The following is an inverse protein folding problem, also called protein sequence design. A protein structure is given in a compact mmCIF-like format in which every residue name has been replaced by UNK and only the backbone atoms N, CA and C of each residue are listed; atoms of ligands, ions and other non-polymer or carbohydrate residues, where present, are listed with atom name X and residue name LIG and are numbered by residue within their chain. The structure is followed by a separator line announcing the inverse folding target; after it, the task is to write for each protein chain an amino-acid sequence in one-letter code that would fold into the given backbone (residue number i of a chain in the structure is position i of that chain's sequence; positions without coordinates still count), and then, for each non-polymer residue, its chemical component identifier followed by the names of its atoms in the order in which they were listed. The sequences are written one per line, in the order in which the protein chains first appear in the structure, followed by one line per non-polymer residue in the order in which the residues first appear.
data_IF_119171889778
#
_entry.id   IF_119171889778
#
_cell.length_a   1.000
_cell.length_b   1.000
_cell.length_c   1.000
_cell.angle_alpha   90.00
_cell.angle_beta   90.00
_cell.angle_gamma   90.00
#
_symmetry.space_group_name_H-M   'P 1'
#
loop_
_entity.id
_entity.type
_entity.pdbx_description
1 polymer ?
#
# COMPACT_ATOMS: atom_id res chain seq x y z
N UNK A 1 65.59 17.83 16.63
CA UNK A 1 65.54 16.46 16.16
C UNK A 1 64.27 16.00 16.10
N UNK A 2 63.06 16.86 17.43
CA UNK A 2 61.59 16.62 17.55
C UNK A 2 60.33 17.19 16.24
N UNK A 3 61.25 18.26 15.16
CA UNK A 3 60.42 18.93 14.72
C UNK A 3 60.09 18.18 13.39
N UNK A 4 60.10 17.13 12.71
CA UNK A 4 60.62 16.53 11.21
C UNK A 4 59.77 15.21 11.91
N UNK A 5 59.10 15.11 12.84
CA UNK A 5 58.14 13.98 13.11
C UNK A 5 56.48 14.16 12.78
N UNK A 6 56.92 15.68 13.09
CA UNK A 6 55.09 16.05 13.25
C UNK A 6 54.64 16.61 11.06
N UNK A 7 55.92 16.67 10.52
CA UNK A 7 55.44 17.00 9.44
C UNK A 7 54.92 15.65 8.56
N UNK A 8 55.36 14.44 9.16
CA UNK A 8 55.61 12.99 8.38
C UNK A 8 53.70 12.82 9.32
N UNK A 9 53.51 13.31 10.00
CA UNK A 9 52.52 12.81 11.07
C UNK A 9 51.06 13.57 10.38
N UNK A 10 51.07 14.64 9.31
CA UNK A 10 50.37 15.56 9.06
C UNK A 10 49.95 15.13 7.52
N UNK A 11 50.92 15.00 6.77
CA UNK A 11 51.03 14.45 5.17
C UNK A 11 50.77 12.93 5.72
N UNK A 12 51.05 12.24 6.22
CA UNK A 12 50.50 10.58 6.24
C UNK A 12 49.13 10.71 6.84
N UNK A 13 48.43 11.57 7.45
CA UNK A 13 47.04 11.78 7.79
C UNK A 13 46.05 11.59 6.91
N UNK A 14 46.89 12.80 5.81
CA UNK A 14 46.03 13.42 4.52
C UNK A 14 46.35 12.13 2.99
N UNK A 15 47.35 11.55 3.40
CA UNK A 15 47.57 10.23 2.30
C UNK A 15 46.56 8.99 3.24
N UNK A 16 46.43 8.80 4.32
CA UNK A 16 44.98 7.70 5.58
C UNK A 16 44.13 8.34 4.93
N UNK A 17 43.96 9.15 4.53
CA UNK A 17 42.06 9.65 4.07
C UNK A 17 41.76 9.07 2.74
N UNK A 18 43.06 9.08 2.21
CA UNK A 18 42.86 8.67 0.57
C UNK A 18 43.16 7.39 0.18
N UNK A 19 43.48 6.62 0.82
CA UNK A 19 43.82 5.04 0.55
C UNK A 19 42.91 4.40 1.26
N UNK A 20 41.87 3.94 0.74
CA UNK A 20 40.69 2.85 1.54
C UNK A 20 41.55 1.58 0.64
N UNK A 21 42.45 1.05 1.32
CA UNK A 21 42.49 -0.40 0.86
C UNK A 21 41.66 -1.20 -0.11
N UNK A 22 41.46 -1.49 -1.02
CA UNK A 22 41.37 -2.08 -1.75
C UNK A 22 41.45 -3.97 -1.75
N UNK A 23 41.94 -4.34 -0.81
CA UNK A 23 41.91 -5.84 -0.60
C UNK A 23 40.83 -6.21 0.51
N UNK A 24 39.70 -6.62 0.40
CA UNK A 24 39.05 -8.11 0.98
C UNK A 24 38.85 -8.71 -0.52
N UNK A 25 40.25 -9.30 -0.82
CA UNK A 25 39.89 -11.24 -1.28
C UNK A 25 38.81 -11.81 -0.57
N UNK A 26 37.30 -12.01 -1.00
CA UNK A 26 36.66 -13.01 -0.79
C UNK A 26 36.25 -13.41 -1.50
N UNK A 27 36.44 -14.78 -1.66
CA UNK A 27 35.48 -16.18 -2.31
C UNK A 27 35.56 -15.65 -4.32
N UNK A 28 36.61 -16.35 -4.12
CA UNK A 28 37.23 -17.12 -6.04
C UNK A 28 35.43 -18.20 -5.94
N UNK A 29 34.72 -17.20 -6.71
CA UNK A 29 32.87 -17.83 -7.09
C UNK A 29 33.03 -17.42 -8.57
N UNK A 30 33.10 -17.89 -9.37
CA UNK A 30 33.26 -17.68 -10.68
C UNK A 30 32.03 -16.73 -11.21
N UNK A 31 32.54 -15.55 -11.31
CA UNK A 31 31.44 -14.50 -11.78
C UNK A 31 31.77 -13.55 -13.25
N UNK A 32 31.72 -14.24 -14.15
CA UNK A 32 31.61 -13.63 -15.36
C UNK A 32 31.92 -11.84 -15.62
N UNK A 33 33.19 -10.98 -16.30
CA UNK A 33 33.47 -9.71 -16.42
C UNK A 33 32.20 -9.23 -16.60
N UNK A 34 31.10 -8.77 -15.68
CA UNK A 34 30.39 -7.78 -15.70
C UNK A 34 30.74 -6.29 -15.01
N UNK A 35 32.05 -5.73 -15.11
CA UNK A 35 32.01 -4.60 -14.62
C UNK A 35 31.40 -3.12 -14.62
N UNK A 36 30.62 -3.20 -13.31
CA UNK A 36 29.47 -2.14 -13.82
C UNK A 36 30.28 -0.66 -14.51
N UNK A 37 29.59 0.09 -15.12
CA UNK A 37 30.04 1.26 -15.92
C UNK A 37 30.12 2.49 -14.53
N UNK A 38 31.16 3.24 -14.77
CA UNK A 38 31.33 3.79 -13.73
C UNK A 38 30.56 5.10 -13.86
N UNK A 39 29.54 4.82 -13.07
CA UNK A 39 28.34 5.83 -13.16
C UNK A 39 28.83 7.35 -12.21
N UNK A 40 29.23 8.28 -13.59
CA UNK A 40 29.76 9.32 -13.36
C UNK A 40 29.13 10.06 -12.20
N UNK A 41 29.19 10.27 -10.69
CA UNK A 41 28.34 10.59 -9.91
C UNK A 41 28.16 12.28 -9.96
N UNK A 42 27.28 12.62 -10.40
CA UNK A 42 26.30 13.94 -10.68
C UNK A 42 27.36 15.27 -9.58
N UNK A 43 28.38 15.78 -9.95
CA UNK A 43 28.69 16.61 -8.65
C UNK A 43 30.07 16.28 -8.25
N UNK A 44 30.47 15.33 -8.37
CA UNK A 44 31.65 14.93 -8.34
C UNK A 44 32.90 15.59 -8.58
N UNK A 45 33.17 16.51 -9.68
CA UNK A 45 34.23 17.66 -10.08
C UNK A 45 34.05 18.98 -9.35
N UNK A 46 32.73 19.00 -8.45
CA UNK A 46 32.93 20.43 -7.95
C UNK A 46 33.55 19.81 -6.34
N UNK A 47 33.11 18.98 -5.77
CA UNK A 47 34.15 17.62 -4.83
C UNK A 47 35.60 17.99 -5.15
N UNK A 48 35.69 17.63 -5.59
CA UNK A 48 36.81 17.91 -6.84
C UNK A 48 37.79 19.17 -6.61
N UNK A 49 36.85 20.27 -6.97
CA UNK A 49 37.87 21.30 -6.80
C UNK A 49 37.63 22.44 -5.48
N UNK A 50 36.90 21.57 -4.56
CA UNK A 50 36.33 21.98 -3.48
C UNK A 50 37.78 21.37 -2.35
N UNK A 51 37.84 20.16 -2.63
CA UNK A 51 39.40 19.78 -2.41
C UNK A 51 40.64 20.09 -2.43
N UNK A 52 40.65 20.76 -4.13
CA UNK A 52 41.90 21.08 -4.18
C UNK A 52 41.81 22.34 -3.46
N UNK A 53 40.79 23.13 -3.58
CA UNK A 53 41.28 24.61 -2.89
C UNK A 53 41.41 25.00 -1.54
N UNK A 54 41.16 23.50 -0.98
CA UNK A 54 41.18 22.99 0.44
C UNK A 54 42.66 22.70 0.92
N UNK A 55 43.07 22.09 -0.16
CA UNK A 55 44.59 21.57 0.06
C UNK A 55 45.42 22.96 -0.45
N UNK A 56 45.35 23.50 -1.20
CA UNK A 56 45.71 24.78 -1.52
C UNK A 56 46.23 25.76 -0.30
N UNK A 57 44.96 26.10 0.30
CA UNK A 57 44.92 26.46 1.67
C UNK A 57 45.96 26.01 2.50
N UNK A 58 45.45 25.25 2.76
CA UNK A 58 46.16 24.38 3.74
C UNK A 58 48.10 24.53 3.81
N UNK A 59 48.30 24.09 2.40
CA UNK A 59 49.48 24.34 2.13
C UNK A 59 50.10 25.89 2.36
N UNK A 60 49.55 26.62 1.85
CA UNK A 60 49.77 28.50 1.81
C UNK A 60 50.03 28.42 3.31
N UNK A 61 48.94 27.93 4.40
CA UNK A 61 49.43 28.13 5.80
C UNK A 61 50.39 27.62 6.19
N UNK A 62 50.97 26.49 5.96
CA UNK A 62 52.27 25.60 6.47
C UNK A 62 53.45 26.42 5.77
N UNK A 63 53.24 26.44 4.54
CA UNK A 63 54.81 27.75 4.35
C UNK A 63 55.01 28.67 5.06
N UNK A 64 53.90 29.65 5.33
CA UNK A 64 54.22 30.33 6.40
C UNK A 64 54.50 30.36 7.84
N UNK A 65 53.93 29.08 8.17
CA UNK A 65 54.54 28.60 9.82
C UNK A 65 55.75 28.12 9.22
N UNK A 66 56.34 27.58 8.37
CA UNK A 66 57.68 26.75 8.68
C UNK A 66 58.61 27.89 7.57
N UNK A 67 58.40 28.41 7.21
CA UNK A 67 59.17 29.31 5.99
C UNK A 67 59.35 30.82 6.04
N UNK A 68 58.18 30.98 7.24
CA UNK A 68 57.70 32.97 7.51
C UNK A 68 57.31 33.02 5.94
N UNK A 69 57.25 32.91 4.72
CA UNK A 69 56.67 33.60 3.77
C UNK A 69 55.36 34.41 4.36
N UNK A 70 55.53 35.82 3.78
CA UNK A 70 54.70 36.26 4.34
C UNK A 70 53.20 36.37 3.31
N UNK A 71 52.11 36.01 4.29
CA UNK A 71 51.00 35.76 3.58
C UNK A 71 49.83 36.75 3.19
N UNK A 72 50.72 38.05 3.39
CA UNK A 72 49.69 38.94 3.48
C UNK A 72 49.51 39.70 2.22
N UNK A 73 50.36 38.94 1.32
CA UNK A 73 50.31 39.34 -0.43
C UNK A 73 48.76 37.76 -1.17
N UNK A 74 48.86 37.13 -0.51
CA UNK A 74 47.55 36.38 -0.72
C UNK A 74 46.08 36.74 -0.48
N UNK A 75 45.33 37.58 -1.11
CA UNK A 75 43.87 37.73 -0.53
C UNK A 75 43.30 36.46 -0.13
N UNK A 76 42.10 36.58 1.06
CA UNK A 76 41.56 35.65 1.56
C UNK A 76 40.81 35.07 0.82
N UNK A 77 40.74 34.88 -0.72
CA UNK A 77 39.11 34.43 -1.54
C UNK A 77 39.16 32.86 -1.38
N UNK A 78 40.04 32.30 -1.09
CA UNK A 78 40.09 30.44 -0.86
C UNK A 78 38.88 29.96 -0.17
N UNK A 79 38.53 30.50 1.02
CA UNK A 79 37.37 30.04 1.63
C UNK A 79 36.01 30.51 0.83
N UNK A 80 36.38 31.45 0.62
CA UNK A 80 35.28 31.93 -0.23
C UNK A 80 34.48 30.86 -2.01
N UNK A 81 35.49 30.62 -2.01
CA UNK A 81 35.80 29.33 -3.44
C UNK A 81 35.34 28.46 -3.10
N UNK A 82 36.05 27.82 -1.63
CA UNK A 82 35.34 26.93 -0.90
C UNK A 82 33.55 26.52 -0.78
N UNK A 83 33.02 27.44 -0.08
CA UNK A 83 32.02 27.53 0.02
C UNK A 83 30.77 27.65 -0.93
N UNK A 84 31.36 28.99 -1.80
CA UNK A 84 30.39 28.74 -3.31
C UNK A 84 30.84 27.55 -3.78
N UNK A 85 31.90 26.40 -3.72
CA UNK A 85 31.51 25.07 -4.69
C UNK A 85 30.85 24.35 -3.92
N UNK A 86 30.67 24.24 -2.77
CA UNK A 86 29.64 23.83 -1.78
C UNK A 86 28.43 23.53 -1.67
N UNK A 87 28.06 25.03 -2.42
CA UNK A 87 26.62 25.61 -2.34
C UNK A 87 26.53 24.92 -3.86
N UNK A 88 27.03 25.26 -4.25
CA UNK A 88 26.53 24.47 -5.97
C UNK A 88 26.36 23.30 -5.76
N UNK A 89 27.59 22.52 -5.11
CA UNK A 89 26.92 20.94 -4.78
C UNK A 89 25.80 20.54 -4.30
N UNK A 90 25.75 21.18 -3.28
CA UNK A 90 24.42 21.17 -2.70
C UNK A 90 22.80 21.80 -3.18
N UNK A 91 22.85 22.74 -3.74
CA UNK A 91 21.80 23.13 -4.48
C UNK A 91 21.53 22.52 -5.85
N UNK A 92 22.89 21.90 -6.51
CA UNK A 92 22.64 20.66 -7.79
C UNK A 92 22.19 19.76 -7.14
N UNK A 93 22.55 19.15 -5.89
CA UNK A 93 22.08 17.79 -5.47
C UNK A 93 20.38 17.74 -4.78
N UNK A 94 19.96 19.02 -4.30
CA UNK A 94 18.89 19.09 -3.97
C UNK A 94 17.78 18.99 -5.19
N UNK A 95 18.09 20.33 -5.71
CA UNK A 95 17.53 19.93 -7.45
C UNK A 95 17.03 19.01 -7.87
N UNK A 96 18.36 18.12 -8.14
CA UNK A 96 17.99 16.57 -8.60
C UNK A 96 17.41 15.70 -7.53
N UNK A 97 17.29 15.82 -6.23
CA UNK A 97 16.31 14.79 -5.44
C UNK A 97 14.97 15.36 -5.91
N UNK A 98 14.72 16.90 -5.70
CA UNK A 98 13.10 16.94 -5.74
C UNK A 98 12.68 16.77 -7.12
N UNK A 99 13.37 16.98 -8.29
CA UNK A 99 13.11 16.27 -9.40
C UNK A 99 12.86 14.99 -9.41
N UNK A 100 13.64 13.80 -8.58
CA UNK A 100 13.38 12.79 -8.49
C UNK A 100 11.97 12.47 -7.30
N UNK A 101 12.34 13.17 -6.42
CA UNK A 101 10.80 13.10 -6.05
C UNK A 101 9.55 13.12 -6.71
N UNK A 102 9.43 14.55 -7.91
CA UNK A 102 8.14 14.81 -8.14
C UNK A 102 8.22 13.72 -9.15
N UNK A 103 8.94 13.48 -10.14
CA UNK A 103 9.28 12.02 -10.89
C UNK A 103 8.28 10.77 -10.52
N UNK A 104 8.63 10.30 -9.05
CA UNK A 104 8.58 9.36 -8.39
C UNK A 104 7.03 9.45 -8.08
N UNK A 105 6.54 10.45 -7.41
CA UNK A 105 5.57 11.50 -7.40
C UNK A 105 4.54 10.92 -8.23
N UNK A 106 4.86 11.48 -9.48
CA UNK A 106 3.63 11.52 -10.78
C UNK A 106 3.73 10.10 -11.46
N UNK A 107 4.99 9.08 -10.69
CA UNK A 107 4.54 7.77 -11.42
C UNK A 107 3.61 6.89 -9.95
N UNK A 108 3.93 7.39 -9.24
CA UNK A 108 2.93 6.41 -7.96
C UNK A 108 1.14 7.18 -8.29
N UNK A 109 1.11 8.50 -8.87
CA UNK A 109 0.16 8.97 -8.69
C UNK A 109 -0.96 8.05 -9.85
N UNK A 110 -0.20 8.16 -11.36
CA UNK A 110 0.01 7.18 -12.46
C UNK A 110 -0.63 5.83 -12.10
N UNK A 111 0.32 5.29 -11.20
CA UNK A 111 0.26 3.43 -11.11
C UNK A 111 -1.00 3.17 -10.32
N UNK A 112 -1.20 4.32 -9.48
CA UNK A 112 -2.43 4.50 -8.02
C UNK A 112 -3.85 4.36 -9.19
N UNK A 113 -3.58 5.58 -10.16
CA UNK A 113 -4.87 5.46 -11.17
C UNK A 113 -5.35 4.43 -11.91
N UNK A 114 -4.50 3.77 -12.32
CA UNK A 114 -4.70 2.66 -13.31
C UNK A 114 -5.22 1.71 -12.48
N UNK A 115 -4.60 1.38 -11.36
CA UNK A 115 -4.84 0.51 -10.12
C UNK A 115 -6.81 0.33 -10.18
N UNK A 116 -7.12 1.86 -9.66
CA UNK A 116 -8.16 2.16 -9.93
C UNK A 116 -9.22 1.43 -10.78
N UNK A 117 -8.83 2.14 -11.99
CA UNK A 117 -9.70 2.34 -13.23
C UNK A 117 -9.17 0.21 -13.33
N UNK A 118 -8.36 -0.10 -13.42
CA UNK A 118 -8.44 -1.68 -13.45
C UNK A 118 -9.44 -2.38 -12.46
N UNK A 119 -9.50 -1.95 -11.05
CA UNK A 119 -10.22 -2.62 -10.18
C UNK A 119 -12.00 -2.70 -10.56
N UNK A 120 -11.95 -0.76 -11.16
CA UNK A 120 -13.58 -0.82 -11.06
C UNK A 120 -13.90 -1.86 -12.49
N UNK A 121 -12.99 -1.77 -13.59
CA UNK A 121 -13.47 -2.28 -14.46
C UNK A 121 -13.74 -3.76 -14.73
N UNK A 122 -12.71 -4.39 -13.83
CA UNK A 122 -12.32 -5.95 -13.47
C UNK A 122 -13.26 -6.01 -13.16
N UNK A 123 -14.18 -5.61 -11.84
CA UNK A 123 -15.16 -5.84 -10.99
C UNK A 123 -16.96 -5.67 -11.70
N UNK A 124 -16.97 -4.56 -12.34
CA UNK A 124 -17.99 -5.13 -13.18
C UNK A 124 -18.02 -5.79 -14.55
N UNK A 125 -16.76 -6.09 -15.07
CA UNK A 125 -17.14 -7.23 -15.80
C UNK A 125 -16.91 -8.49 -15.25
N UNK A 126 -17.19 -8.79 -13.75
CA UNK A 126 -17.16 -9.95 -13.13
C UNK A 126 -18.77 -9.94 -12.30
N UNK A 127 -19.07 -8.90 -12.37
CA UNK A 127 -20.41 -8.84 -11.84
C UNK A 127 -21.68 -9.66 -13.18
N UNK A 128 -21.19 -9.67 -14.71
CA UNK A 128 -22.29 -9.99 -14.94
C UNK A 128 -22.02 -11.93 -15.18
N UNK A 129 -21.06 -12.06 -15.34
CA UNK A 129 -20.45 -13.83 -15.42
C UNK A 129 -21.32 -14.39 -14.09
N UNK A 130 -20.96 -13.80 -12.67
CA UNK A 130 -21.55 -14.02 -11.89
C UNK A 130 -22.78 -14.55 -11.73
N UNK A 131 -23.75 -13.20 -11.94
CA UNK A 131 -25.07 -13.51 -11.99
C UNK A 131 -25.44 -14.23 -13.33
N UNK A 132 -25.02 -14.66 -14.08
CA UNK A 132 -25.56 -15.66 -14.89
C UNK A 132 -25.18 -16.85 -14.31
N UNK A 133 -24.33 -17.09 -13.53
CA UNK A 133 -24.04 -18.41 -12.70
C UNK A 133 -25.08 -18.51 -11.67
N UNK A 134 -25.75 -17.25 -11.22
CA UNK A 134 -26.34 -17.38 -9.86
C UNK A 134 -27.93 -17.69 -10.60
N UNK A 135 -27.55 -16.88 -11.86
CA UNK A 135 -29.72 -17.19 -12.75
C UNK A 135 -29.54 -18.43 -13.68
N UNK A 136 -28.51 -19.33 -13.99
CA UNK A 136 -28.56 -20.51 -14.50
C UNK A 136 -28.56 -21.45 -13.47
N UNK A 137 -28.36 -21.23 -11.85
CA UNK A 137 -28.92 -22.00 -10.89
C UNK A 137 -29.31 -22.36 -10.03
N UNK A 138 -30.31 -20.85 -10.10
CA UNK A 138 -31.68 -20.65 -9.71
C UNK A 138 -32.81 -21.22 -10.57
N UNK A 139 -32.58 -21.08 -12.07
CA UNK A 139 -33.20 -21.77 -13.06
C UNK A 139 -33.61 -23.08 -13.03
N UNK A 140 -32.32 -23.75 -12.67
CA UNK A 140 -32.07 -25.45 -12.89
C UNK A 140 -33.13 -25.97 -11.37
N UNK A 141 -33.04 -24.71 -10.62
CA UNK A 141 -33.48 -25.59 -8.84
C UNK A 141 -34.85 -25.04 -8.88
N UNK A 142 -35.71 -23.93 -9.90
CA UNK A 142 -37.29 -23.73 -9.81
C UNK A 142 -37.67 -24.28 -11.29
N UNK A 143 -37.07 -25.32 -11.80
CA UNK A 143 -37.83 -25.72 -13.06
C UNK A 143 -38.87 -27.00 -12.68
N UNK A 144 -40.08 -26.21 -12.81
CA UNK A 144 -41.37 -27.18 -12.56
C UNK A 144 -41.33 -28.45 -13.69
N UNK A 145 -40.80 -28.09 -14.99
CA UNK A 145 -40.81 -29.36 -15.82
C UNK A 145 -40.36 -30.31 -15.34
N UNK A 146 -38.74 -30.09 -14.81
CA UNK A 146 -37.90 -30.84 -14.76
C UNK A 146 -37.40 -31.40 -13.48
N UNK A 147 -37.73 -31.18 -12.30
CA UNK A 147 -37.20 -31.02 -11.22
C UNK A 147 -36.04 -31.69 -10.61
N UNK A 148 -34.73 -30.96 -10.03
CA UNK A 148 -33.35 -31.97 -9.71
C UNK A 148 -33.88 -32.47 -8.76
N UNK A 149 -32.81 -33.93 -8.97
CA UNK A 149 -33.20 -34.76 -8.03
C UNK A 149 -32.56 -34.00 -6.55
N UNK A 150 -32.57 -34.92 -5.25
CA UNK A 150 -32.26 -34.19 -4.19
C UNK A 150 -30.47 -34.19 -4.21
N UNK A 151 -30.07 -34.57 -4.37
CA UNK A 151 -28.33 -34.36 -4.71
C UNK A 151 -28.00 -33.71 -5.63
N UNK A 152 -28.58 -33.28 -6.78
CA UNK A 152 -28.62 -32.00 -7.51
C UNK A 152 -28.79 -30.59 -6.77
N UNK A 153 -30.31 -30.45 -6.00
CA UNK A 153 -30.88 -29.96 -5.24
C UNK A 153 -29.80 -29.36 -4.66
N UNK A 154 -29.03 -29.86 -3.88
CA UNK A 154 -27.84 -29.66 -2.81
C UNK A 154 -26.55 -28.86 -3.37
N UNK A 155 -26.59 -29.50 -4.50
CA UNK A 155 -25.25 -28.78 -5.47
C UNK A 155 -25.35 -27.53 -6.16
N UNK A 156 -27.17 -27.22 -6.43
CA UNK A 156 -27.01 -25.94 -6.87
C UNK A 156 -27.48 -24.86 -5.83
N UNK A 157 -27.60 -25.27 -4.84
CA UNK A 157 -28.01 -24.59 -3.71
C UNK A 157 -26.54 -24.38 -3.05
N UNK A 158 -25.23 -24.75 -2.84
CA UNK A 158 -24.13 -24.56 -2.80
C UNK A 158 -23.67 -23.35 -3.73
N UNK A 159 -23.87 -23.91 -5.01
CA UNK A 159 -23.37 -23.15 -6.11
C UNK A 159 -23.94 -22.01 -5.91
N UNK A 160 -25.23 -21.87 -5.86
CA UNK A 160 -26.19 -20.12 -5.56
C UNK A 160 -25.13 -19.65 -4.47
N UNK A 161 -25.49 -20.38 -3.44
CA UNK A 161 -24.43 -19.56 -2.10
C UNK A 161 -23.04 -19.38 -2.17
N UNK A 162 -22.53 -20.27 -2.81
CA UNK A 162 -21.01 -19.36 -2.96
C UNK A 162 -20.55 -18.71 -4.23
N UNK A 163 -21.83 -18.50 -5.20
CA UNK A 163 -22.06 -17.24 -6.58
C UNK A 163 -22.35 -16.17 -5.61
N UNK A 164 -22.93 -15.93 -4.78
CA UNK A 164 -23.58 -15.04 -3.94
C UNK A 164 -22.78 -13.90 -2.95
N UNK A 165 -22.23 -15.12 -2.03
CA UNK A 165 -20.67 -14.50 -1.52
C UNK A 165 -19.29 -14.09 -2.42
N UNK A 166 -19.41 -14.44 -3.45
CA UNK A 166 -18.26 -13.89 -4.33
C UNK A 166 -18.88 -12.85 -5.04
N UNK A 167 -19.86 -12.16 -5.67
CA UNK A 167 -20.30 -11.28 -5.51
C UNK A 167 -20.33 -10.41 -4.67
N UNK A 168 -20.76 -10.36 -3.70
CA UNK A 168 -20.47 -9.24 -2.63
C UNK A 168 -19.11 -9.53 -2.17
N UNK A 169 -18.27 -10.20 -2.05
CA UNK A 169 -17.12 -9.96 -1.78
C UNK A 169 -16.12 -8.67 -3.26
N UNK A 170 -16.79 -9.06 -4.10
CA UNK A 170 -16.01 -8.36 -5.38
C UNK A 170 -17.01 -6.94 -5.26
N UNK A 171 -18.24 -6.53 -5.16
CA UNK A 171 -18.73 -5.26 -4.18
C UNK A 171 -18.15 -4.94 -3.08
N UNK A 172 -17.63 -5.52 -2.17
CA UNK A 172 -17.03 -4.91 -0.47
C UNK A 172 -15.59 -4.20 -1.68
N UNK A 173 -14.18 -5.17 -2.38
CA UNK A 173 -13.24 -4.54 -2.84
C UNK A 173 -13.52 -3.80 -3.47
N UNK A 174 -14.93 -2.99 -4.22
CA UNK A 174 -14.95 -2.18 -4.84
C UNK A 174 -15.06 -0.72 -4.04
N UNK A 175 -16.31 -1.27 -3.19
CA UNK A 175 -16.62 -0.07 -2.32
C UNK A 175 -15.24 0.03 -1.88
N UNK A 176 -14.36 -0.72 -1.04
CA UNK A 176 -13.42 -0.08 -0.31
C UNK A 176 -12.37 0.87 -1.31
N UNK A 177 -12.38 0.80 -2.68
CA UNK A 177 -11.47 1.13 -3.29
C UNK A 177 -11.82 2.46 -3.81
N UNK A 178 -13.31 2.79 -3.74
CA UNK A 178 -14.14 3.75 -4.01
C UNK A 178 -13.66 5.03 -2.80
N UNK A 179 -13.98 4.50 -1.14
CA UNK A 179 -13.79 4.88 0.07
C UNK A 179 -12.14 5.54 -0.11
N UNK A 180 -11.09 4.83 0.24
CA UNK A 180 -9.79 5.11 -0.17
C UNK A 180 -9.59 6.43 -0.99
N UNK A 181 -10.46 6.48 -1.55
CA UNK A 181 -9.76 7.76 -3.05
C UNK A 181 -11.07 9.12 -2.33
N UNK A 182 -11.90 9.25 -1.01
CA UNK A 182 -13.03 10.02 -0.90
C UNK A 182 -13.72 9.94 -2.41
N UNK A 183 -14.04 8.68 -3.31
CA UNK A 183 -15.10 9.29 -4.01
C UNK A 183 -16.48 8.35 -3.98
N UNK A 184 -16.71 8.04 -2.98
CA UNK A 184 -17.93 7.54 -2.31
C UNK A 184 -19.10 8.47 -2.91
N UNK A 185 -19.61 8.39 -3.59
CA UNK A 185 -21.11 8.90 -3.93
C UNK A 185 -22.17 8.36 -3.11
N UNK A 186 -22.19 9.02 -1.76
CA UNK A 186 -23.57 9.23 -1.14
C UNK A 186 -25.13 10.05 -1.58
N UNK A 187 -25.71 9.34 -2.33
CA UNK A 187 -27.03 9.78 -2.23
C UNK A 187 -27.65 10.19 -1.35
N UNK A 188 -28.06 11.14 -0.94
CA UNK A 188 -28.61 11.65 0.65
C UNK A 188 -29.89 11.74 0.26
N UNK A 189 -31.19 10.97 0.61
CA UNK A 189 -32.20 11.20 0.43
C UNK A 189 -32.81 10.77 1.68
N UNK A 190 -34.30 11.22 1.68
CA UNK A 190 -35.25 11.32 3.25
C UNK A 190 -35.37 9.62 2.96
N UNK A 191 -34.95 8.93 3.80
CA UNK A 191 -35.48 7.78 3.72
C UNK A 191 -36.32 7.37 5.43
N UNK A 192 -37.12 6.01 5.14
CA UNK A 192 -37.64 5.76 5.84
C UNK A 192 -37.29 4.67 6.55
N UNK A 193 -36.61 4.69 8.08
CA UNK A 193 -36.02 3.62 8.32
C UNK A 193 -36.81 2.28 8.71
N UNK A 194 -37.56 2.21 8.93
CA UNK A 194 -38.74 1.26 9.39
C UNK A 194 -38.81 0.62 8.24
N UNK A 195 -39.27 0.75 7.10
CA UNK A 195 -39.73 -0.60 5.83
C UNK A 195 -38.41 -0.69 5.17
N UNK A 196 -37.24 -0.09 5.48
CA UNK A 196 -35.96 -0.59 4.82
C UNK A 196 -34.98 -1.52 5.95
N UNK A 197 -35.77 -0.99 7.25
CA UNK A 197 -35.19 -2.61 8.25
C UNK A 197 -36.09 -3.72 8.31
N UNK A 198 -37.06 -3.39 7.93
CA UNK A 198 -38.11 -4.21 7.91
C UNK A 198 -38.13 -5.42 6.90
N UNK A 199 -37.82 -4.77 5.29
CA UNK A 199 -37.12 -5.45 4.34
C UNK A 199 -36.31 -6.15 4.18
N UNK A 200 -35.08 -5.69 5.09
CA UNK A 200 -33.97 -6.66 5.62
C UNK A 200 -34.26 -7.71 6.23
N UNK A 201 -34.80 -7.64 7.74
CA UNK A 201 -35.28 -8.64 8.51
C UNK A 201 -36.30 -9.80 7.61
N UNK A 202 -36.86 -9.35 7.02
CA UNK A 202 -38.21 -10.45 6.17
C UNK A 202 -36.92 -11.07 5.23
N UNK A 203 -35.87 -10.14 4.66
CA UNK A 203 -35.36 -11.07 3.65
C UNK A 203 -34.69 -12.48 4.36
N UNK A 204 -33.73 -11.69 5.28
CA UNK A 204 -32.81 -12.27 6.49
C UNK A 204 -33.81 -13.60 7.60
N UNK A 205 -34.99 -13.26 7.87
CA UNK A 205 -36.36 -14.49 8.28
C UNK A 205 -36.16 -15.22 7.43
N UNK A 206 -36.08 -15.12 5.83
CA UNK A 206 -36.25 -16.68 5.14
C UNK A 206 -35.01 -17.43 5.07
N UNK A 207 -33.77 -16.45 4.82
CA UNK A 207 -32.38 -17.07 5.03
C UNK A 207 -32.08 -18.02 6.26
N UNK A 208 -32.84 -17.37 7.46
CA UNK A 208 -32.05 -17.92 8.61
C UNK A 208 -33.86 -19.12 9.53
N UNK A 209 -34.30 -19.38 8.56
CA UNK A 209 -35.56 -20.13 8.26
C UNK A 209 -35.44 -21.73 9.33
N UNK A 210 -34.02 -21.75 8.41
CA UNK A 210 -33.61 -23.27 9.17
C UNK A 210 -33.01 -23.22 10.49
N UNK A 211 -32.27 -22.52 11.10
CA UNK A 211 -31.85 -22.05 11.98
C UNK A 211 -32.50 -21.88 13.44
N UNK A 212 -33.76 -21.75 13.66
CA UNK A 212 -34.59 -21.39 14.53
C UNK A 212 -34.12 -19.65 15.13
N UNK A 213 -33.72 -19.21 14.48
CA UNK A 213 -33.42 -17.62 14.99
C UNK A 213 -34.89 -16.91 14.41
N UNK A 214 -35.05 -16.15 15.55
CA UNK A 214 -36.07 -15.20 15.45
C UNK A 214 -35.47 -13.53 15.46
N UNK A 215 -36.20 -13.40 13.96
CA UNK A 215 -35.55 -11.62 13.53
C UNK A 215 -36.72 -11.17 14.32
N UNK A 216 -36.81 -9.82 14.83
CA UNK A 216 -37.78 -9.12 15.63
C UNK A 216 -37.39 -7.63 14.99
N UNK A 217 -38.42 -6.47 14.68
CA UNK A 217 -37.90 -5.24 13.92
C UNK A 217 -38.45 -4.31 15.24
N UNK A 218 -38.08 -3.71 16.10
CA UNK A 218 -38.41 -2.96 17.06
C UNK A 218 -38.01 -1.61 16.57
N UNK A 219 -37.76 -1.35 15.01
CA UNK A 219 -37.59 0.50 15.48
C UNK A 219 -39.20 0.82 15.59
N UNK A 220 -39.26 1.84 16.10
CA UNK A 220 -40.30 3.04 16.13
C UNK A 220 -41.74 3.44 15.18
N UNK A 221 -42.49 3.43 14.94
CA UNK A 221 -43.65 4.54 14.02
C UNK A 221 -43.21 5.64 13.45
N UNK A 222 -43.15 6.03 15.06
CA UNK A 222 -42.98 7.99 14.97
C UNK A 222 -41.55 8.12 14.08
N UNK A 223 -40.74 7.39 14.11
CA UNK A 223 -39.15 7.66 13.73
C UNK A 223 -39.20 8.54 12.37
N UNK A 224 -38.58 9.76 12.71
CA UNK A 224 -38.30 10.95 11.23
C UNK A 224 -37.39 10.61 10.54
N UNK A 225 -38.01 10.41 9.42
CA UNK A 225 -37.17 10.49 8.09
C UNK A 225 -35.38 10.65 8.52
N UNK A 226 -34.72 9.24 8.03
CA UNK A 226 -33.11 9.54 8.39
C UNK A 226 -32.50 10.33 6.92
N UNK A 227 -31.57 11.10 7.12
CA UNK A 227 -30.66 11.44 5.42
C UNK A 227 -29.88 10.61 5.46
N UNK A 228 -30.24 9.60 3.87
CA UNK A 228 -29.18 8.91 3.50
C UNK A 228 -29.04 7.71 2.56
N UNK A 229 -28.30 7.21 2.04
CA UNK A 229 -28.58 6.43 0.73
C UNK A 229 -28.97 5.29 1.57
N UNK A 230 -30.03 5.17 0.88
CA UNK A 230 -31.24 3.59 0.84
C UNK A 230 -30.26 2.22 1.17
N UNK A 231 -29.80 2.47 -0.55
CA UNK A 231 -29.10 1.21 -0.94
C UNK A 231 -28.30 1.16 0.19
N UNK A 232 -27.33 2.05 0.15
CA UNK A 232 -25.90 1.62 1.56
C UNK A 232 -26.86 1.33 3.01
N UNK A 233 -27.20 2.23 3.30
CA UNK A 233 -28.00 1.64 4.34
C UNK A 233 -29.18 0.52 4.68
N UNK A 234 -29.53 -0.26 3.47
CA UNK A 234 -30.02 -1.57 3.31
C UNK A 234 -29.13 -2.66 3.91
N UNK A 235 -27.79 -2.58 2.94
CA UNK A 235 -26.60 -3.34 2.58
C UNK A 235 -25.61 -3.01 3.68
N UNK A 236 -25.62 -1.75 4.75
CA UNK A 236 -25.40 -1.74 6.25
C UNK A 236 -26.22 -2.81 7.06
N UNK A 237 -26.96 -2.80 7.22
CA UNK A 237 -28.36 -3.42 7.67
C UNK A 237 -27.84 -5.01 7.74
N UNK A 238 -28.08 -5.55 6.31
CA UNK A 238 -27.80 -6.75 5.62
C UNK A 238 -26.63 -7.19 6.01
N UNK A 239 -25.60 -6.54 6.11
CA UNK A 239 -24.09 -6.86 6.72
C UNK A 239 -24.14 -7.50 8.21
N UNK A 240 -24.53 -6.73 9.12
CA UNK A 240 -25.26 -6.41 10.51
C UNK A 240 -25.58 -8.07 10.40
N UNK A 241 -27.05 -7.96 9.86
CA UNK A 241 -27.62 -9.33 10.18
C UNK A 241 -27.10 -11.09 9.57
N UNK A 242 -26.50 -11.00 8.58
CA UNK A 242 -25.54 -11.96 8.23
C UNK A 242 -24.97 -12.09 8.77
N UNK A 243 -23.31 -11.04 9.50
CA UNK A 243 -23.02 -11.76 10.21
C UNK A 243 -23.13 -12.31 11.51
N UNK A 244 -24.30 -12.15 11.59
CA UNK A 244 -24.27 -12.85 13.37
C UNK A 244 -25.44 -13.99 12.93
N UNK A 245 -26.28 -14.13 11.90
CA UNK A 245 -27.39 -15.13 11.43
C UNK A 245 -25.89 -16.59 11.23
N UNK A 246 -25.00 -15.79 10.52
CA UNK A 246 -23.87 -16.97 10.43
C UNK A 246 -23.27 -17.29 11.69
N UNK A 247 -22.87 -16.73 12.45
CA UNK A 247 -22.03 -17.07 14.02
C UNK A 247 -23.08 -17.89 14.81
N UNK A 248 -24.06 -18.11 14.63
CA UNK A 248 -25.28 -18.32 15.26
C UNK A 248 -25.39 -20.21 14.78
N UNK A 249 -25.58 -20.05 13.73
CA UNK A 249 -25.78 -21.26 13.02
C UNK A 249 -24.14 -21.93 13.06
N UNK A 250 -22.99 -22.05 13.30
CA UNK A 250 -21.74 -22.29 13.33
C UNK A 250 -22.00 -22.91 15.42
N UNK A 251 -22.21 -22.13 16.07
CA UNK A 251 -22.36 -23.13 17.58
C UNK A 251 -23.49 -23.96 17.70
N UNK A 252 -23.95 -24.20 16.79
CA UNK A 252 -25.87 -25.20 16.86
C UNK A 252 -24.81 -26.27 16.04
N UNK A 253 -24.15 -26.07 15.18
CA UNK A 253 -24.04 -27.12 14.34
C UNK A 253 -22.81 -28.04 14.98
N UNK A 254 -21.77 -27.41 15.81
CA UNK A 254 -20.77 -27.80 16.68
C UNK A 254 -21.31 -28.02 18.02
N UNK A 255 -22.33 -27.83 18.52
CA UNK A 255 -23.55 -28.34 19.41
C UNK A 255 -24.09 -30.10 19.15
N UNK A 256 -24.58 -30.07 17.88
CA UNK A 256 -24.73 -31.13 17.70
C UNK A 256 -24.22 -31.87 17.45
N UNK A 257 -23.00 -32.18 17.10
CA UNK A 257 -21.56 -32.72 16.66
C UNK A 257 -20.62 -33.21 18.14
N UNK A 258 -21.12 -32.96 18.99
CA UNK A 258 -20.68 -32.90 20.63
C UNK A 258 -21.16 -33.57 21.53
N UNK A 259 -22.59 -34.24 20.67
CA UNK A 259 -23.16 -34.95 21.40
C UNK A 259 -24.15 -36.29 21.69
N UNK A 260 -23.04 -37.40 20.67
CA UNK A 260 -23.13 -38.59 20.58
C UNK A 260 -21.92 -39.28 20.89
N UNK A 261 -21.89 -39.55 22.38
CA UNK A 261 -20.83 -40.90 22.78
C UNK A 261 -21.46 -40.73 24.28
N UNK A 262 -22.72 -40.97 24.67
CA UNK A 262 -22.92 -42.14 26.14
C UNK A 262 -24.48 -42.29 25.49
N UNK A 263 -24.58 -43.65 25.00
CA UNK A 263 -25.18 -44.60 26.00
C UNK A 263 -24.99 -46.01 24.51
N UNK A 264 -24.06 -46.67 25.24
CA UNK A 264 -24.11 -48.18 25.21
C UNK A 264 -22.73 -48.95 25.88
#
# INVERSE_FOLDING_TARGET
MIRIGLIFGTVLAVWAIGFIPRSRRICLGNWSRSTPPSRKVEGSLYLAFAVIALNVFALVQNLNVYFAVPVDSVPPFEPLVYLLMLALLMSLRFSNAFRKIEELSVQLLKADKLKDEFLARTSDEFKSPLHGVMHIARSMLDNANHPPTAEQREKLELITSITGRLSQLVYDILDFSRLKQGELAVDSMPVDVRPAVEMQVRIYSFLCADRNIRLENRVPEHLPYAIADESRFGQIVGNLLGQRGQAYGEREHCRHSGGESQHD
#
